data_IF_988665828127
#
_entry.id   IF_988665828127
#
_cell.length_a   1.000
_cell.length_b   1.000
_cell.length_c   1.000
_cell.angle_alpha   90.00
_cell.angle_beta   90.00
_cell.angle_gamma   90.00
#
_symmetry.space_group_name_H-M   'P 1'
#
loop_
_entity.id
_entity.type
_entity.pdbx_description
1 polymer ?
#
# COMPACT_ATOMS: atom_id res chain seq x y z
N UNK A 1 36.08 -18.03 -7.93
CA UNK A 1 34.71 -18.44 -7.69
C UNK A 1 33.15 -16.82 -8.01
N UNK A 2 32.45 -16.85 -8.26
CA UNK A 2 32.07 -16.02 -8.64
C UNK A 2 30.70 -15.87 -7.93
N UNK A 3 29.60 -14.73 -8.14
CA UNK A 3 28.26 -14.81 -7.52
C UNK A 3 27.25 -14.70 -7.97
N UNK A 4 26.57 -15.53 -7.99
CA UNK A 4 25.14 -16.06 -8.68
C UNK A 4 23.75 -15.23 -8.50
N UNK A 5 23.47 -14.37 -8.91
CA UNK A 5 22.11 -13.15 -8.89
C UNK A 5 21.17 -14.20 -9.81
N UNK A 6 19.74 -14.09 -9.32
CA UNK A 6 18.77 -14.82 -9.61
C UNK A 6 17.46 -13.96 -9.84
N UNK A 7 16.69 -14.08 -11.10
CA UNK A 7 15.39 -13.15 -11.51
C UNK A 7 14.49 -12.61 -9.91
N UNK A 8 13.83 -11.53 -9.70
CA UNK A 8 13.43 -10.75 -8.41
C UNK A 8 11.99 -11.99 -8.61
N UNK A 9 11.63 -12.71 -9.81
CA UNK A 9 10.13 -13.58 -9.48
C UNK A 9 10.15 -14.74 -9.79
N UNK A 10 12.03 -15.17 -9.05
CA UNK A 10 12.24 -16.84 -9.06
C UNK A 10 11.33 -17.15 -7.61
N UNK A 11 11.01 -16.97 -6.98
CA UNK A 11 10.44 -17.58 -5.37
C UNK A 11 8.90 -17.16 -5.89
N UNK A 12 8.28 -16.07 -6.48
CA UNK A 12 6.94 -16.03 -7.04
C UNK A 12 6.48 -16.24 -8.11
N UNK A 13 7.55 -16.43 -9.21
CA UNK A 13 6.95 -17.10 -10.66
C UNK A 13 7.99 -18.23 -10.96
N UNK A 14 8.75 -19.02 -10.21
CA UNK A 14 9.45 -19.67 -10.40
C UNK A 14 10.39 -19.51 -11.44
N UNK A 15 10.79 -18.20 -11.79
CA UNK A 15 11.50 -17.97 -12.99
C UNK A 15 12.99 -18.69 -12.92
N UNK A 16 12.92 -18.86 -13.90
CA UNK A 16 14.65 -19.48 -14.30
C UNK A 16 15.99 -18.58 -14.68
N UNK A 17 15.36 -17.55 -14.98
CA UNK A 17 16.09 -16.64 -15.09
C UNK A 17 17.59 -16.32 -13.90
N UNK A 18 18.63 -16.13 -14.65
CA UNK A 18 20.03 -15.84 -13.49
C UNK A 18 21.04 -15.60 -14.19
N UNK A 19 22.13 -14.89 -13.56
CA UNK A 19 23.19 -14.42 -13.94
C UNK A 19 24.78 -14.50 -12.92
N UNK A 20 25.61 -14.88 -13.32
CA UNK A 20 26.89 -15.29 -12.93
C UNK A 20 27.50 -13.94 -12.93
N UNK A 21 28.17 -13.63 -11.79
CA UNK A 21 29.56 -12.82 -12.17
C UNK A 21 30.63 -12.94 -11.21
N UNK A 22 31.75 -12.41 -12.22
CA UNK A 22 32.86 -12.58 -11.40
C UNK A 22 33.18 -11.92 -10.01
N UNK A 23 34.34 -11.80 -9.31
CA UNK A 23 34.33 -10.83 -8.30
C UNK A 23 35.45 -9.71 -8.78
N UNK A 24 35.62 -9.29 -10.52
CA UNK A 24 35.29 -7.98 -11.16
C UNK A 24 34.47 -7.70 -11.62
N UNK A 25 33.62 -7.96 -11.33
CA UNK A 25 31.89 -7.61 -12.02
C UNK A 25 31.33 -8.21 -13.39
N UNK A 26 32.06 -8.91 -14.44
CA UNK A 26 32.08 -9.67 -15.11
C UNK A 26 31.34 -10.92 -15.24
N UNK A 27 30.36 -10.50 -16.38
CA UNK A 27 29.19 -11.73 -16.44
C UNK A 27 29.56 -12.62 -16.74
N UNK A 28 29.75 -13.84 -16.41
CA UNK A 28 30.84 -15.21 -16.73
C UNK A 28 29.28 -16.08 -17.30
N UNK A 29 28.24 -16.11 -16.49
CA UNK A 29 27.34 -16.66 -18.12
C UNK A 29 26.36 -15.85 -16.87
N UNK A 30 25.24 -16.18 -17.64
CA UNK A 30 23.66 -15.84 -18.04
C UNK A 30 22.53 -17.07 -18.36
N UNK A 31 21.57 -16.98 -17.97
CA UNK A 31 20.00 -17.31 -18.51
C UNK A 31 19.01 -15.79 -18.35
N UNK A 32 18.68 -15.46 -19.32
CA UNK A 32 17.91 -14.25 -19.74
C UNK A 32 16.85 -14.65 -19.81
N UNK A 33 16.53 -15.63 -20.21
CA UNK A 33 14.95 -16.89 -20.65
C UNK A 33 14.22 -16.83 -18.92
N UNK A 34 13.19 -15.61 -19.42
CA UNK A 34 12.46 -15.27 -18.41
C UNK A 34 10.82 -15.98 -18.55
N UNK A 35 10.00 -16.92 -18.12
CA UNK A 35 8.72 -17.11 -17.84
C UNK A 35 7.56 -16.22 -17.39
N UNK A 36 8.03 -14.78 -17.50
CA UNK A 36 7.03 -14.13 -17.09
C UNK A 36 7.25 -12.38 -17.83
N UNK A 37 6.27 -11.86 -17.81
CA UNK A 37 6.54 -10.30 -18.59
C UNK A 37 7.30 -9.77 -17.08
N UNK A 38 8.10 -8.82 -17.66
CA UNK A 38 8.92 -7.84 -17.04
C UNK A 38 7.99 -6.95 -15.84
N UNK A 39 8.00 -6.93 -14.69
CA UNK A 39 7.18 -6.06 -13.65
C UNK A 39 7.52 -4.51 -14.24
N UNK A 40 6.06 -4.61 -14.42
CA UNK A 40 6.03 -2.66 -15.36
C UNK A 40 6.02 -1.53 -13.85
N UNK A 41 6.93 -0.64 -14.01
CA UNK A 41 7.20 0.30 -13.68
C UNK A 41 6.25 1.40 -13.85
N UNK A 42 5.31 2.11 -13.18
CA UNK A 42 4.55 2.84 -13.84
C UNK A 42 4.50 4.37 -13.17
N UNK A 43 4.57 5.09 -14.37
CA UNK A 43 4.12 6.41 -14.21
C UNK A 43 2.59 6.68 -14.30
N UNK A 44 1.74 7.10 -13.25
CA UNK A 44 0.41 7.17 -13.49
C UNK A 44 0.04 8.33 -13.89
N UNK A 45 -0.63 8.28 -15.26
CA UNK A 45 -1.21 9.53 -16.09
C UNK A 45 -2.49 9.79 -15.07
N UNK A 46 -2.78 8.81 -14.23
CA UNK A 46 -4.27 9.16 -13.68
C UNK A 46 -3.73 8.79 -12.07
N UNK A 47 -4.45 10.10 -11.49
CA UNK A 47 -3.88 10.37 -9.74
C UNK A 47 -4.33 9.61 -8.76
N UNK A 48 -3.44 8.87 -8.26
CA UNK A 48 -3.67 7.53 -7.15
C UNK A 48 -3.28 8.46 -6.18
N UNK A 49 -4.55 8.05 -5.04
CA UNK A 49 -5.01 8.35 -3.90
C UNK A 49 -3.98 7.22 -3.01
N UNK A 50 -2.70 7.72 -1.84
CA UNK A 50 -1.97 6.70 -1.86
C UNK A 50 -2.06 6.76 -0.14
N UNK A 51 -2.54 5.89 0.69
CA UNK A 51 -2.53 6.49 2.77
C UNK A 51 -1.13 5.68 3.33
N UNK A 52 -0.82 6.62 3.74
CA UNK A 52 0.47 6.18 4.92
C UNK A 52 -0.12 5.80 5.65
N UNK A 53 1.08 5.09 6.58
CA UNK A 53 0.94 4.42 8.53
C UNK A 53 0.33 5.70 8.98
N UNK A 54 0.47 6.89 8.98
CA UNK A 54 0.27 7.97 9.34
C UNK A 54 -1.72 7.80 9.64
N UNK A 55 -1.91 7.12 8.39
CA UNK A 55 -3.31 7.42 8.22
C UNK A 55 -3.90 8.74 6.83
N UNK A 56 -2.66 9.20 6.96
CA UNK A 56 -2.81 10.48 6.08
C UNK A 56 -2.76 9.94 4.44
N UNK A 57 -3.85 10.43 4.02
CA UNK A 57 -4.18 10.44 2.22
C UNK A 57 -3.30 11.19 1.78
N UNK A 58 -2.13 10.40 0.80
CA UNK A 58 -1.36 11.39 0.00
C UNK A 58 -1.77 10.91 -1.55
N UNK A 59 -2.19 12.39 -2.49
CA UNK A 59 -2.40 12.01 -4.12
C UNK A 59 -1.11 11.62 -4.72
N UNK A 60 -0.72 11.22 -5.32
CA UNK A 60 0.63 10.79 -6.46
C UNK A 60 -0.21 11.11 -7.74
N UNK A 61 0.24 12.15 -8.42
CA UNK A 61 0.18 12.72 -9.84
C UNK A 61 0.98 13.15 -10.23
N UNK A 62 1.35 12.74 -11.78
CA UNK A 62 2.98 13.07 -12.60
C UNK A 62 4.01 12.87 -11.67
N UNK A 63 4.06 11.99 -10.97
CA UNK A 63 5.35 11.94 -10.06
C UNK A 63 5.65 12.72 -9.23
N UNK A 64 4.62 13.54 -8.55
CA UNK A 64 4.77 14.54 -7.46
C UNK A 64 3.66 13.96 -6.41
N UNK A 65 3.86 14.49 -5.18
CA UNK A 65 2.73 13.80 -4.12
C UNK A 65 2.00 15.65 -3.68
N UNK A 66 0.95 15.07 -3.51
CA UNK A 66 -0.17 16.18 -3.02
C UNK A 66 -0.72 15.55 -1.39
N UNK A 67 -0.92 16.39 -0.90
CA UNK A 67 -1.58 16.16 0.91
C UNK A 67 -2.69 16.95 1.15
N UNK A 68 -3.39 16.55 1.24
CA UNK A 68 -5.13 17.29 1.50
C UNK A 68 -4.63 18.63 2.75
N UNK A 69 -5.00 19.40 1.97
CA UNK A 69 -5.40 21.04 2.53
C UNK A 69 -6.60 20.93 3.43
N UNK A 70 -7.50 21.38 1.96
CA UNK A 70 -8.57 22.29 2.77
C UNK A 70 -9.70 21.52 2.01
N UNK A 71 -11.30 21.53 2.62
CA UNK A 71 -12.37 21.38 2.05
C UNK A 71 -12.80 22.50 1.00
N UNK A 72 -13.07 22.37 0.01
CA UNK A 72 -13.40 23.42 -0.78
C UNK A 72 -15.38 23.53 -0.69
N UNK A 73 -15.98 24.75 -0.96
CA UNK A 73 -17.34 25.32 -0.95
C UNK A 73 -17.90 24.31 -1.36
N UNK A 74 -17.15 23.37 -2.73
CA UNK A 74 -18.71 22.58 -3.16
C UNK A 74 -18.69 21.03 -3.08
N UNK A 75 -18.33 20.63 -1.92
CA UNK A 75 -18.02 19.41 -1.04
C UNK A 75 -16.03 18.53 -1.49
N UNK A 76 -16.21 19.30 -2.17
CA UNK A 76 -14.55 19.16 -2.61
C UNK A 76 -13.68 18.72 -2.03
N UNK A 77 -12.28 18.52 -2.78
CA UNK A 77 -10.88 18.64 -1.65
C UNK A 77 -9.76 19.19 -2.62
N UNK A 78 -9.04 20.26 -2.24
CA UNK A 78 -7.91 20.61 -1.95
C UNK A 78 -6.67 19.96 -1.93
N UNK A 79 -5.80 19.44 -2.57
CA UNK A 79 -4.39 18.71 -2.61
C UNK A 79 -3.24 19.87 -2.54
N UNK A 80 -2.75 19.82 -1.69
CA UNK A 80 -1.48 21.03 -2.03
C UNK A 80 0.14 19.99 -2.41
N UNK A 81 0.97 20.23 -2.71
CA UNK A 81 2.09 19.90 -2.96
C UNK A 81 2.72 19.82 -2.31
N UNK A 82 3.38 18.06 -1.21
CA UNK A 82 3.76 18.14 -0.31
C UNK A 82 5.06 18.90 -0.26
N UNK A 83 5.57 19.88 -0.87
CA UNK A 83 6.70 20.77 -1.29
C UNK A 83 6.05 21.84 -0.72
N UNK A 84 4.86 21.98 -0.55
CA UNK A 84 4.39 23.61 -0.79
C UNK A 84 5.53 24.43 0.68
N UNK A 85 5.49 23.44 1.68
CA UNK A 85 5.61 24.55 2.87
C UNK A 85 7.69 24.94 2.84
N UNK A 86 8.11 23.74 2.19
CA UNK A 86 9.76 23.44 2.17
C UNK A 86 10.02 23.77 0.99
N UNK A 87 9.16 24.51 -0.33
CA UNK A 87 10.00 24.82 -1.22
C UNK A 87 8.78 25.96 -1.96
N UNK A 88 8.10 26.32 -1.12
CA UNK A 88 6.99 27.26 -1.42
C UNK A 88 6.37 27.10 -3.12
N UNK A 89 6.42 25.55 -3.29
CA UNK A 89 5.46 24.96 -4.62
C UNK A 89 4.27 25.34 -4.77
N UNK A 90 3.91 26.53 -5.81
CA UNK A 90 2.64 26.76 -6.64
C UNK A 90 1.60 25.70 -6.48
N UNK A 91 1.77 24.41 -6.68
CA UNK A 91 1.29 23.05 -7.57
C UNK A 91 -0.23 22.40 -6.52
N UNK A 92 -0.99 22.42 -6.98
CA UNK A 92 -2.22 22.29 -6.46
C UNK A 92 -3.65 21.15 -7.24
N UNK A 93 -3.97 20.57 -6.22
CA UNK A 93 -4.78 19.59 -7.46
C UNK A 93 -6.52 19.43 -6.76
N UNK A 94 -7.83 19.63 -6.85
CA UNK A 94 -8.97 20.05 -6.56
C UNK A 94 -9.56 18.54 -7.02
N UNK A 95 -9.75 17.71 -5.83
CA UNK A 95 -10.62 16.33 -6.09
C UNK A 95 -12.60 16.83 -6.31
N UNK A 96 -13.11 16.16 -6.20
CA UNK A 96 -14.41 16.44 -6.13
C UNK A 96 -14.56 14.65 -5.20
N UNK A 97 -16.07 14.61 -4.92
CA UNK A 97 -16.19 13.57 -3.38
C UNK A 97 -16.57 12.46 -4.06
N UNK A 98 -16.09 12.09 -5.33
CA UNK A 98 -16.06 11.24 -6.38
C UNK A 98 -14.41 10.78 -6.42
N UNK A 99 -13.78 11.41 -5.98
CA UNK A 99 -12.29 11.58 -6.40
C UNK A 99 -12.16 12.03 -7.88
N UNK A 100 -12.64 12.76 -8.44
CA UNK A 100 -12.07 13.32 -9.93
C UNK A 100 -11.47 14.60 -9.99
N UNK A 101 -10.95 14.55 -10.61
CA UNK A 101 -9.74 15.93 -10.55
C UNK A 101 -10.77 16.80 -11.17
N UNK A 102 -11.19 17.75 -10.19
CA UNK A 102 -11.96 18.92 -11.10
C UNK A 102 -11.28 20.19 -11.65
N UNK A 103 -9.73 20.51 -10.92
CA UNK A 103 -9.03 21.77 -11.43
C UNK A 103 -7.50 21.30 -10.68
N UNK A 104 -6.91 21.46 -11.77
CA UNK A 104 -5.14 21.21 -10.97
C UNK A 104 -4.65 22.39 -11.79
N UNK A 105 -3.49 22.93 -10.76
CA UNK A 105 -2.00 23.65 -11.29
C UNK A 105 -1.40 22.34 -10.85
N UNK A 106 -0.37 22.11 -12.08
CA UNK A 106 0.61 20.91 -12.32
C UNK A 106 2.09 21.71 -12.16
N UNK A 107 2.46 22.85 -12.39
CA UNK A 107 3.73 23.75 -12.69
C UNK A 107 4.24 23.63 -10.78
N UNK A 108 5.35 22.76 -11.23
CA UNK A 108 5.87 22.61 -9.94
C UNK A 108 7.68 23.57 -10.38
N UNK A 109 8.01 24.54 -9.06
CA UNK A 109 9.26 25.17 -9.30
C UNK A 109 10.32 24.12 -8.43
N UNK A 110 10.05 23.32 -8.78
CA UNK A 110 11.02 21.93 -8.06
C UNK A 110 11.18 20.29 -8.93
N UNK A 111 12.16 19.33 -8.93
CA UNK A 111 12.16 18.07 -9.17
C UNK A 111 11.21 17.31 -8.46
N UNK A 112 10.77 16.15 -9.11
CA UNK A 112 9.83 15.23 -8.66
C UNK A 112 10.59 14.57 -7.25
N UNK A 113 10.43 14.26 -6.30
CA UNK A 113 10.44 13.16 -5.29
C UNK A 113 11.34 12.36 -5.81
N UNK A 114 12.62 11.41 -5.65
CA UNK A 114 12.77 10.28 -5.83
C UNK A 114 11.84 9.07 -5.37
N UNK A 115 10.95 8.74 -5.91
CA UNK A 115 9.62 7.81 -5.35
C UNK A 115 9.37 6.56 -6.22
N UNK A 116 10.11 5.68 -6.03
CA UNK A 116 9.84 4.01 -6.67
C UNK A 116 8.69 3.37 -5.99
N UNK A 117 7.65 3.03 -7.16
CA UNK A 117 6.20 2.22 -6.46
C UNK A 117 6.68 0.83 -6.90
N UNK A 118 6.69 -0.27 -6.01
CA UNK A 118 6.54 -1.77 -6.80
C UNK A 118 5.25 -2.92 -6.15
N UNK A 119 4.63 -3.07 -7.12
CA UNK A 119 3.53 -3.80 -6.24
C UNK A 119 2.88 -3.77 -5.60
N UNK A 120 2.01 -2.51 -5.68
CA UNK A 120 1.36 -1.60 -4.62
C UNK A 120 2.37 -0.80 -3.37
N UNK A 121 3.10 -1.56 -3.27
CA UNK A 121 4.37 -0.41 -2.55
C UNK A 121 5.06 0.35 -2.39
N UNK A 122 5.21 1.51 -1.76
CA UNK A 122 6.01 2.36 -2.00
C UNK A 122 7.21 3.09 -1.42
N UNK A 123 8.47 3.01 -1.97
CA UNK A 123 9.63 3.47 -1.12
C UNK A 123 10.34 4.61 -1.75
N UNK A 124 10.90 5.23 -0.68
CA UNK A 124 11.19 6.47 -0.54
C UNK A 124 13.24 6.62 -0.46
N UNK A 125 13.88 7.04 -1.49
CA UNK A 125 14.78 7.45 -1.39
C UNK A 125 15.56 6.89 -0.58
N UNK A 126 16.53 6.89 0.49
CA UNK A 126 17.28 7.07 1.79
C UNK A 126 18.84 7.19 1.67
N UNK A 127 19.65 6.93 0.86
CA UNK A 127 20.58 7.37 0.99
C UNK A 127 21.12 6.15 -0.68
N UNK A 128 22.20 7.11 -0.87
CA UNK A 128 23.59 6.55 -2.06
C UNK A 128 23.89 5.43 -1.31
N UNK A 129 24.53 4.17 -2.05
CA UNK A 129 25.29 3.30 -1.89
C UNK A 129 26.68 3.53 -2.98
N UNK A 130 27.89 2.26 -2.53
CA UNK A 130 28.53 2.75 -3.58
C UNK A 130 28.56 2.07 -4.79
N UNK A 131 27.22 1.23 -5.39
CA UNK A 131 27.08 0.59 -6.06
C UNK A 131 25.85 0.83 -6.77
N UNK A 132 25.09 2.13 -6.06
CA UNK A 132 23.31 2.52 -6.42
C UNK A 132 22.67 3.13 -5.33
N UNK A 133 22.10 2.65 -5.28
CA UNK A 133 20.94 3.70 -4.39
C UNK A 133 19.93 2.68 -2.78
N UNK A 134 20.13 3.08 -2.34
CA UNK A 134 19.07 2.63 -1.07
C UNK A 134 17.46 3.35 -0.82
N UNK A 135 16.42 2.68 -0.95
CA UNK A 135 14.77 2.99 -0.72
C UNK A 135 14.42 2.19 -0.02
N UNK A 136 13.35 2.67 0.82
CA UNK A 136 13.14 1.75 1.97
C UNK A 136 11.53 2.17 2.02
N UNK A 137 11.15 1.36 1.89
CA UNK A 137 9.80 1.54 2.17
C UNK A 137 8.84 2.76 2.91
N UNK A 138 7.85 3.40 2.33
CA UNK A 138 6.82 4.42 2.79
C UNK A 138 6.69 4.24 5.05
N UNK A 139 6.69 2.66 5.08
CA UNK A 139 5.98 2.44 6.39
C UNK A 139 7.46 2.32 7.18
N UNK A 140 8.74 3.02 6.71
CA UNK A 140 9.72 2.50 7.40
C UNK A 140 9.71 3.71 9.01
N UNK A 141 9.95 3.36 10.19
CA UNK A 141 10.86 2.34 10.57
C UNK A 141 10.32 0.99 10.79
N UNK A 142 8.59 1.10 10.87
CA UNK A 142 8.11 -0.09 11.08
C UNK A 142 7.87 -1.20 10.20
N UNK A 143 8.04 -0.70 9.11
CA UNK A 143 8.21 -2.02 7.78
C UNK A 143 9.47 -1.67 7.72
N UNK A 144 10.67 -3.14 7.80
CA UNK A 144 11.41 -3.57 7.04
C UNK A 144 11.74 -3.66 5.82
N UNK A 145 10.98 -3.41 4.92
CA UNK A 145 11.10 -3.66 3.52
C UNK A 145 11.96 -2.28 3.08
N UNK A 146 12.97 -2.88 2.37
CA UNK A 146 14.30 -1.59 1.40
C UNK A 146 14.29 -2.39 -0.40
N UNK A 147 15.05 -1.92 -0.78
CA UNK A 147 14.95 -1.65 -2.41
C UNK A 147 16.29 -1.15 -2.51
N UNK A 148 17.39 -1.98 -2.78
CA UNK A 148 18.74 -1.08 -3.74
C UNK A 148 18.74 -1.63 -5.19
N UNK A 149 18.81 -0.28 -5.79
CA UNK A 149 19.01 -0.32 -7.12
C UNK A 149 20.00 0.23 -7.70
N UNK A 150 20.48 -0.11 -9.25
CA UNK A 150 21.63 0.82 -9.66
C UNK A 150 21.51 1.73 -10.36
N UNK A 151 21.92 2.75 -10.65
CA UNK A 151 21.92 4.16 -11.21
C UNK A 151 20.98 3.66 -12.65
N UNK A 152 20.54 2.53 -13.10
CA UNK A 152 19.60 2.43 -14.05
C UNK A 152 18.20 1.59 -13.33
N UNK A 153 18.34 1.76 -12.33
CA UNK A 153 17.12 1.56 -11.35
C UNK A 153 16.50 -0.07 -11.39
N UNK A 154 17.76 -0.61 -11.80
CA UNK A 154 17.46 -2.51 -11.93
C UNK A 154 17.90 -2.70 -10.41
N UNK A 155 16.86 -3.52 -9.80
CA UNK A 155 17.31 -4.13 -8.53
C UNK A 155 18.49 -4.83 -8.13
N UNK A 156 19.18 -4.58 -7.39
CA UNK A 156 20.63 -4.82 -6.97
C UNK A 156 20.19 -6.05 -5.80
N UNK A 157 19.24 -6.06 -4.77
CA UNK A 157 19.02 -6.45 -3.68
C UNK A 157 18.13 -5.89 -2.97
N UNK A 158 17.12 -6.78 -2.20
CA UNK A 158 16.20 -5.83 -1.05
C UNK A 158 15.68 -6.65 -0.33
N UNK A 159 15.27 -6.65 0.68
CA UNK A 159 13.76 -7.36 1.29
C UNK A 159 12.64 -6.72 1.10
N UNK A 160 11.67 -7.40 -0.06
CA UNK A 160 10.72 -6.97 -1.17
C UNK A 160 8.87 -7.45 0.67
N UNK A 161 9.39 -8.09 1.21
CA UNK A 161 9.01 -8.65 1.94
C UNK A 161 8.28 -7.91 3.18
N UNK A 162 6.96 -7.23 3.25
CA UNK A 162 6.76 -6.28 4.22
C UNK A 162 6.25 -7.35 4.86
N UNK A 163 5.88 -7.17 6.38
CA UNK A 163 6.01 -7.83 7.77
C UNK A 163 4.16 -7.55 6.99
N UNK A 164 3.08 -8.44 6.83
CA UNK A 164 2.02 -8.66 6.54
C UNK A 164 1.31 -7.52 6.54
N UNK A 165 1.36 -6.61 6.32
CA UNK A 165 0.30 -5.81 6.35
C UNK A 165 -1.11 -6.44 5.52
N UNK A 166 -0.95 -7.07 4.39
CA UNK A 166 -2.32 -7.42 3.72
C UNK A 166 -3.36 -8.16 5.08
N UNK A 167 -2.44 -9.18 5.92
CA UNK A 167 -3.32 -9.87 6.95
C UNK A 167 -3.82 -8.32 7.83
N UNK A 168 -3.83 -7.30 7.89
CA UNK A 168 -4.48 -6.41 8.45
C UNK A 168 -5.30 -5.11 8.19
N UNK A 169 -5.44 -5.53 6.26
CA UNK A 169 -6.79 -4.57 6.17
C UNK A 169 -8.03 -5.08 6.34
N UNK A 170 -9.00 -3.92 6.99
CA UNK A 170 -9.40 -4.81 7.35
C UNK A 170 -11.30 -4.76 5.69
N UNK A 171 -11.28 -5.98 5.63
CA UNK A 171 -12.27 -6.28 4.51
C UNK A 171 -13.61 -5.82 4.84
N UNK A 172 -14.45 -5.06 4.00
CA UNK A 172 -15.96 -4.72 4.61
C UNK A 172 -16.75 -6.29 3.59
N UNK A 173 -17.57 -6.90 4.13
CA UNK A 173 -18.02 -7.81 3.81
C UNK A 173 -20.02 -7.67 4.01
N UNK A 174 -20.66 -7.93 3.13
CA UNK A 174 -21.73 -7.87 3.27
C UNK A 174 -22.74 -8.46 3.22
N UNK A 175 -23.83 -9.12 4.50
CA UNK A 175 -24.65 -10.31 4.21
C UNK A 175 -25.92 -10.15 3.04
N UNK A 176 -25.86 -10.82 2.32
CA UNK A 176 -27.22 -10.83 1.46
C UNK A 176 -28.62 -10.92 1.64
N UNK A 177 -28.35 -11.79 2.78
CA UNK A 177 -30.04 -12.05 3.14
C UNK A 177 -30.21 -11.42 4.65
N UNK A 178 -29.73 -10.00 4.60
CA UNK A 178 -29.77 -9.29 6.35
C UNK A 178 -29.72 -7.85 5.77
N UNK A 179 -28.74 -7.79 5.12
CA UNK A 179 -28.15 -6.53 4.33
C UNK A 179 -27.22 -6.31 5.34
N UNK A 180 -26.69 -6.93 6.64
CA UNK A 180 -25.92 -6.64 7.40
C UNK A 180 -24.61 -6.48 6.91
N UNK A 181 -23.92 -5.36 7.28
CA UNK A 181 -22.34 -4.67 6.83
C UNK A 181 -21.79 -5.16 8.14
N UNK A 182 -20.86 -6.42 8.50
CA UNK A 182 -19.35 -7.37 9.00
C UNK A 182 -18.56 -6.39 8.48
N UNK A 183 -17.46 -6.13 8.71
CA UNK A 183 -15.68 -6.01 9.03
C UNK A 183 -14.85 -7.20 9.33
N UNK A 184 -14.40 -7.77 8.48
CA UNK A 184 -13.54 -9.31 8.60
C UNK A 184 -12.26 -8.50 8.66
N UNK A 185 -11.32 -8.95 10.18
CA UNK A 185 -10.07 -8.15 9.87
C UNK A 185 -9.21 -9.79 11.26
N UNK A 186 -8.22 -9.98 10.42
CA UNK A 186 -7.59 -11.23 11.12
C UNK A 186 -8.18 -12.72 11.25
N UNK A 187 -9.22 -12.39 10.03
CA UNK A 187 -10.46 -13.77 10.23
C UNK A 187 -11.23 -13.31 11.19
N UNK A 188 -11.08 -12.58 11.95
CA UNK A 188 -12.30 -12.51 13.03
C UNK A 188 -13.55 -11.44 12.33
N UNK A 189 -14.90 -11.44 12.90
CA UNK A 189 -16.03 -11.15 12.17
C UNK A 189 -16.21 -9.90 13.03
N UNK A 190 -16.63 -8.60 12.53
CA UNK A 190 -17.13 -7.92 13.57
C UNK A 190 -18.45 -6.96 13.21
N UNK A 191 -19.13 -6.69 14.13
CA UNK A 191 -20.57 -5.87 13.17
C UNK A 191 -20.41 -4.50 14.01
N UNK A 192 -20.87 -3.59 13.39
CA UNK A 192 -21.25 -2.34 13.71
C UNK A 192 -21.46 -2.27 15.10
N UNK A 193 -21.49 -1.28 15.75
CA UNK A 193 -21.80 -0.90 16.98
C UNK A 193 -22.81 0.32 16.68
N UNK A 194 -24.02 0.57 17.49
CA UNK A 194 -24.88 0.95 17.53
C UNK A 194 -24.64 2.86 17.45
N UNK A 195 -24.93 3.72 16.36
CA UNK A 195 -24.74 4.69 16.77
C UNK A 195 -23.23 5.13 16.72
N UNK A 196 -22.40 4.19 16.47
CA UNK A 196 -20.70 4.53 15.72
C UNK A 196 -20.79 3.83 14.51
N UNK A 197 -19.98 5.29 13.98
CA UNK A 197 -19.67 4.76 12.22
C UNK A 197 -18.12 4.04 12.32
N UNK A 198 -17.54 3.59 13.13
CA UNK A 198 -15.84 3.57 13.23
C UNK A 198 -15.78 1.83 14.17
N UNK A 199 -16.74 1.98 15.13
CA UNK A 199 -16.89 1.03 16.37
C UNK A 199 -17.38 -0.67 15.69
N UNK A 200 -16.69 -1.31 15.81
CA UNK A 200 -17.01 -2.55 15.64
C UNK A 200 -16.98 -4.03 16.69
N UNK A 201 -17.71 -4.70 17.18
CA UNK A 201 -17.79 -5.76 18.10
C UNK A 201 -17.77 -7.14 17.51
N UNK A 202 -16.65 -7.91 17.72
CA UNK A 202 -16.85 -9.48 17.62
C UNK A 202 -18.42 -9.88 17.49
N UNK A 203 -18.41 -10.63 16.26
CA UNK A 203 -19.73 -11.53 16.57
C UNK A 203 -19.72 -12.63 16.16
N UNK A 204 -18.63 -13.44 16.45
CA UNK A 204 -18.10 -15.16 16.87
C UNK A 204 -18.59 -15.24 17.91
N UNK A 205 -19.00 -15.20 18.88
CA UNK A 205 -19.41 -15.50 20.28
C UNK A 205 -20.41 -14.64 20.94
N UNK A 206 -20.96 -15.11 21.77
CA UNK A 206 -21.63 -13.82 22.77
C UNK A 206 -21.07 -13.37 23.76
N UNK A 207 -20.27 -14.39 24.44
CA UNK A 207 -19.35 -13.65 25.03
C UNK A 207 -17.79 -13.42 24.97
N UNK A 208 -17.71 -12.47 23.70
CA UNK A 208 -16.52 -11.98 23.08
C UNK A 208 -17.07 -10.37 22.93
N UNK A 209 -16.28 -9.65 23.78
CA UNK A 209 -16.31 -8.00 23.81
C UNK A 209 -15.12 -7.51 22.91
N UNK A 210 -14.59 -7.71 22.42
CA UNK A 210 -13.35 -7.54 21.45
C UNK A 210 -13.97 -6.49 20.47
N UNK A 211 -13.49 -5.16 20.60
CA UNK A 211 -13.45 -4.31 19.97
C UNK A 211 -12.55 -3.57 18.70
N UNK A 212 -13.07 -3.10 17.37
CA UNK A 212 -12.18 -2.96 16.57
C UNK A 212 -12.62 -1.38 16.49
N UNK A 213 -11.97 -0.29 16.32
CA UNK A 213 -12.13 1.28 15.92
C UNK A 213 -11.25 1.16 14.48
N UNK A 214 -12.35 1.47 13.82
CA UNK A 214 -11.50 1.86 12.13
C UNK A 214 -11.81 3.80 11.93
N UNK A 215 -11.39 3.64 11.07
CA UNK A 215 -11.64 4.93 10.02
C UNK A 215 -12.65 4.92 9.66
N UNK A 216 -14.04 5.61 9.20
CA UNK A 216 -15.49 4.94 8.50
C UNK A 216 -15.20 4.93 7.32
N UNK A 217 -16.04 4.42 7.10
CA UNK A 217 -16.42 3.45 6.08
C UNK A 217 -16.05 4.12 4.22
N UNK A 218 -16.60 5.35 4.44
CA UNK A 218 -16.17 6.17 3.47
C UNK A 218 -15.04 6.82 2.79
N UNK A 219 -14.24 6.28 3.71
CA UNK A 219 -12.73 6.67 3.64
C UNK A 219 -12.10 5.26 3.20
N UNK A 220 -12.28 4.55 3.32
CA UNK A 220 -12.31 2.86 3.29
C UNK A 220 -11.19 2.15 4.79
N UNK A 221 -12.42 1.74 5.59
CA UNK A 221 -11.74 1.04 7.01
C UNK A 221 -10.74 0.76 7.21
N UNK A 222 -9.85 1.08 8.22
CA UNK A 222 -8.40 1.17 8.56
C UNK A 222 -8.80 1.29 9.91
N UNK A 223 -8.05 -0.16 10.83
CA UNK A 223 -8.01 -0.47 11.85
C UNK A 223 -6.83 1.29 12.94
N UNK A 224 -7.70 1.71 13.37
CA UNK A 224 -6.78 2.36 14.40
C UNK A 224 -5.96 2.32 15.47
N UNK A 225 -6.33 0.85 16.06
CA UNK A 225 -5.51 0.20 17.01
C UNK A 225 -5.86 -0.90 16.99
N UNK A 226 -4.72 -1.29 17.20
CA UNK A 226 -4.90 -3.16 17.67
C UNK A 226 -6.28 -3.98 18.62
N UNK A 227 -6.79 -4.44 18.25
CA UNK A 227 -7.58 -4.75 18.85
C UNK A 227 -7.14 -5.49 20.20
N UNK A 228 -7.67 -6.51 21.44
CA UNK A 228 -7.26 -7.41 22.44
C UNK A 228 -7.49 -8.41 21.56
N UNK A 229 -7.14 -9.41 22.41
CA UNK A 229 -7.08 -10.89 22.24
C UNK A 229 -8.44 -11.34 22.26
N UNK A 230 -8.85 -11.99 21.73
CA UNK A 230 -9.87 -12.76 21.62
C UNK A 230 -9.88 -14.11 22.41
N UNK A 231 -10.84 -14.58 22.77
CA UNK A 231 -10.87 -15.57 23.89
C UNK A 231 -12.21 -16.60 22.92
N UNK A 232 -11.72 -16.79 21.81
CA UNK A 232 -11.97 -17.87 20.99
C UNK A 232 -11.52 -18.04 19.37
N UNK A 233 -10.96 -19.29 19.03
CA UNK A 233 -10.13 -19.25 17.77
C UNK A 233 -11.57 -18.29 16.36
N UNK A 234 -10.92 -18.09 16.00
CA UNK A 234 -11.63 -17.23 14.64
C UNK A 234 -12.39 -18.49 14.19
N UNK A 235 -13.67 -17.99 13.66
CA UNK A 235 -14.91 -18.48 13.35
C UNK A 235 -15.54 -17.35 12.26
N UNK A 236 -16.51 -18.70 11.08
CA UNK A 236 -17.40 -17.79 10.56
C UNK A 236 -18.62 -17.86 11.28
N UNK A 237 -18.97 -16.40 10.97
CA UNK A 237 -20.78 -16.08 11.31
C UNK A 237 -21.37 -16.98 10.95
N UNK A 238 -22.71 -17.31 11.89
CA UNK A 238 -23.78 -18.24 10.91
C UNK A 238 -24.52 -17.66 9.87
N UNK A 239 -24.58 -16.19 10.02
CA UNK A 239 -25.00 -15.01 8.99
C UNK A 239 -23.72 -14.68 7.34
N UNK A 240 -22.97 -15.71 7.63
CA UNK A 240 -22.44 -15.42 6.41
C UNK A 240 -21.62 -17.24 6.31
N UNK A 241 -21.95 -17.92 6.54
CA UNK A 241 -21.97 -19.39 6.28
C UNK A 241 -22.11 -19.54 4.74
N UNK A 242 -22.88 -18.84 4.02
CA UNK A 242 -24.27 -19.14 3.08
C UNK A 242 -22.72 -18.99 1.77
N UNK A 243 -22.37 -17.64 2.14
CA UNK A 243 -20.99 -17.42 1.19
C UNK A 243 -20.05 -18.14 0.61
N UNK A 244 -20.25 -19.16 0.94
CA UNK A 244 -19.11 -20.59 0.47
C UNK A 244 -19.84 -22.12 0.46
N UNK A 245 -21.24 -21.37 0.19
CA UNK A 245 -21.73 -23.07 0.24
C UNK A 245 -21.94 -23.49 -1.57
N UNK A 246 -21.46 -22.51 -2.35
CA UNK A 246 -21.55 -22.43 -3.88
C UNK A 246 -20.37 -22.91 -4.67
N UNK A 247 -19.35 -23.04 -3.60
CA UNK A 247 -18.01 -23.56 -4.35
C UNK A 247 -18.39 -25.41 -4.48
#
# INVERSE_FOLDING_TARGET
MGIRYACCSRLSKNCPANVHVSKDNVIIKSNTDHNHTPPSYFFSKDGRLLKTDLGAIVLLYKGHTFRKNNTLKNSGVRYGCCSKDAKKCPAYIHLSKDNVIIKSNTEHNHKPPRMLMMILWIFFYRYKLKTGYKWVCTCFPRCRAYLCVDDKFNILNGILEHINYKEYIPEVVTSIYTDRVFLKYQEYYYSKVSNSETTWRCVNTKSCFVRVVTTPLSTGPIVLKQPRLHNHPPKLPFALRDLFLFD
#
